data_IF_187121372575
#
_entry.id   IF_187121372575
#
_cell.length_a   1.000
_cell.length_b   1.000
_cell.length_c   1.000
_cell.angle_alpha   90.00
_cell.angle_beta   90.00
_cell.angle_gamma   90.00
#
_symmetry.space_group_name_H-M   'P 1'
#
loop_
_entity.id
_entity.type
_entity.pdbx_description
1 polymer ?
#
# COMPACT_ATOMS: atom_id res chain seq x y z
N UNK A 1 17.32 1.88 -6.38
CA UNK A 1 16.53 1.69 -6.30
C UNK A 1 15.98 0.74 -5.09
N UNK A 2 16.83 -0.37 -4.90
CA UNK A 2 16.87 -1.03 -3.81
C UNK A 2 16.73 -0.28 -2.35
N UNK A 3 17.72 0.41 -2.08
CA UNK A 3 17.48 1.28 -0.82
C UNK A 3 16.26 2.17 -0.70
N UNK A 4 15.29 2.86 -1.65
CA UNK A 4 14.68 3.55 -1.55
C UNK A 4 13.16 2.32 -1.67
N UNK A 5 13.13 1.34 -2.26
CA UNK A 5 11.93 0.66 -1.74
C UNK A 5 12.53 -0.04 -0.96
N UNK A 6 13.07 -0.48 0.29
CA UNK A 6 13.08 -0.93 1.04
C UNK A 6 13.06 -0.42 2.16
N UNK A 7 13.12 1.19 2.28
CA UNK A 7 13.04 2.02 3.17
C UNK A 7 11.19 2.19 3.21
N UNK A 8 10.51 2.70 1.88
CA UNK A 8 9.47 2.76 1.78
C UNK A 8 8.94 1.57 2.43
N UNK A 9 8.99 0.35 1.97
CA UNK A 9 8.13 -1.24 2.49
C UNK A 9 8.70 -1.24 3.94
N UNK A 10 9.66 -0.83 4.91
CA UNK A 10 9.47 -0.85 5.76
C UNK A 10 9.10 0.23 6.70
N UNK A 11 8.99 1.50 6.08
CA UNK A 11 7.70 2.21 7.12
C UNK A 11 6.42 2.51 6.73
N UNK A 12 5.99 1.80 5.38
CA UNK A 12 4.78 1.00 5.11
C UNK A 12 4.19 0.06 5.88
N UNK A 13 5.39 -0.87 6.32
CA UNK A 13 5.42 -2.01 7.27
C UNK A 13 5.20 -1.44 8.45
N UNK A 14 5.81 -1.03 8.93
CA UNK A 14 5.82 -0.60 10.54
C UNK A 14 4.61 0.29 11.15
N UNK A 15 3.90 1.02 10.08
CA UNK A 15 2.93 1.88 10.00
C UNK A 15 1.69 1.44 9.74
N UNK A 16 2.36 0.00 9.41
CA UNK A 16 0.81 -0.54 9.15
C UNK A 16 0.66 -1.93 10.64
N UNK A 17 1.98 -2.42 11.05
CA UNK A 17 1.37 -2.77 12.31
C UNK A 17 0.95 -2.49 13.30
N UNK A 18 1.29 -0.42 12.97
CA UNK A 18 1.32 0.29 14.42
C UNK A 18 -0.45 0.63 14.08
N UNK A 19 -1.11 0.92 13.17
CA UNK A 19 -2.44 1.22 12.98
C UNK A 19 -3.50 0.04 13.35
N UNK A 20 -2.79 -1.02 12.22
CA UNK A 20 -3.72 -2.47 12.84
C UNK A 20 -3.71 -2.42 14.50
N UNK A 21 -2.69 -2.81 15.07
CA UNK A 21 -3.17 -2.32 16.81
C UNK A 21 -3.98 -1.64 17.28
N UNK A 22 -3.57 -0.58 16.51
CA UNK A 22 -4.45 0.39 16.83
C UNK A 22 -5.84 0.61 16.86
N UNK A 23 -6.05 -0.03 15.49
CA UNK A 23 -8.20 -0.27 15.04
C UNK A 23 -8.06 -1.52 16.13
N UNK A 24 -7.22 -2.52 15.91
CA UNK A 24 -7.86 -3.41 17.10
C UNK A 24 -8.18 -3.58 18.58
N UNK A 25 -7.23 -2.40 19.33
CA UNK A 25 -6.90 -1.90 20.72
C UNK A 25 -7.57 -0.69 20.82
N UNK A 26 -7.42 0.45 20.33
CA UNK A 26 -7.39 1.44 20.45
C UNK A 26 -8.89 2.35 19.99
N UNK A 27 -9.08 1.67 18.64
CA UNK A 27 -10.37 2.26 17.79
C UNK A 27 -11.87 1.26 18.16
N UNK A 28 -11.61 0.08 18.74
CA UNK A 28 -13.00 -0.90 18.52
C UNK A 28 -14.06 -0.07 19.23
N UNK A 29 -13.84 0.96 20.47
CA UNK A 29 -15.39 1.25 21.17
C UNK A 29 -15.19 2.38 20.83
N UNK A 30 -14.20 3.08 19.68
CA UNK A 30 -14.70 4.20 19.08
C UNK A 30 -15.48 4.79 18.20
N UNK A 31 -15.15 4.08 16.87
CA UNK A 31 -15.55 3.87 15.42
C UNK A 31 -16.84 2.44 15.28
N UNK A 32 -17.30 3.11 14.87
CA UNK A 32 -18.89 2.06 14.08
C UNK A 32 -18.42 1.03 13.88
N UNK A 33 -18.82 -0.13 13.70
CA UNK A 33 -18.58 -1.33 13.57
C UNK A 33 -18.36 -1.26 11.37
N UNK A 34 -18.67 -0.22 10.96
CA UNK A 34 -18.64 -0.35 9.27
C UNK A 34 -17.07 0.20 9.67
N UNK A 35 -17.21 1.93 10.25
CA UNK A 35 -16.30 2.53 10.37
C UNK A 35 -14.93 1.72 10.60
N UNK A 36 -15.03 1.00 11.31
CA UNK A 36 -13.55 0.18 11.90
C UNK A 36 -13.11 -0.82 10.87
N UNK A 37 -14.63 -1.76 10.52
CA UNK A 37 -14.25 -2.07 9.03
C UNK A 37 -13.22 -1.94 7.84
N UNK A 38 -13.36 -0.46 7.36
CA UNK A 38 -13.25 0.22 6.29
C UNK A 38 -11.81 0.99 6.80
N UNK A 39 -11.56 1.08 8.18
CA UNK A 39 -10.14 1.18 8.67
C UNK A 39 -9.41 0.09 8.65
N UNK A 40 -9.94 -0.98 8.62
CA UNK A 40 -9.18 -2.45 8.31
C UNK A 40 -9.05 -2.95 7.08
N UNK A 41 -9.56 -2.87 6.34
CA UNK A 41 -8.98 -2.53 4.64
C UNK A 41 -8.45 -1.70 4.49
N UNK A 42 -7.78 -0.13 4.86
CA UNK A 42 -6.77 0.74 4.63
C UNK A 42 -5.69 -0.69 4.81
N UNK A 43 -5.61 -0.73 6.33
CA UNK A 43 -4.40 -1.75 7.29
C UNK A 43 -4.16 -2.56 6.01
N UNK A 44 -5.24 -4.27 5.69
CA UNK A 44 -4.96 -4.63 4.75
C UNK A 44 -3.88 -4.96 3.65
N UNK A 45 -4.84 -3.28 2.97
CA UNK A 45 -4.11 -3.33 1.49
C UNK A 45 -3.00 -2.58 1.65
N UNK A 46 -2.46 -1.71 3.02
CA UNK A 46 -1.20 -1.04 2.98
C UNK A 46 -0.47 -2.74 3.47
N UNK A 47 -0.43 -3.23 4.14
CA UNK A 47 0.36 -4.37 4.58
C UNK A 47 0.78 -5.56 3.32
N UNK A 48 -0.35 -5.60 2.50
CA UNK A 48 -0.32 -6.60 1.41
C UNK A 48 0.79 -5.73 -0.06
N UNK A 49 0.69 -4.50 0.01
CA UNK A 49 1.66 -3.64 -0.80
C UNK A 49 3.03 -3.02 -0.11
N UNK A 50 3.08 -3.38 0.95
CA UNK A 50 4.31 -2.87 1.95
C UNK A 50 5.23 -4.36 1.18
N UNK A 51 4.50 -5.44 1.78
CA UNK A 51 5.23 -6.80 1.35
C UNK A 51 5.43 -6.76 -0.08
N UNK A 52 4.52 -6.27 -1.25
CA UNK A 52 5.04 -6.50 -2.46
C UNK A 52 6.07 -5.26 -3.14
N UNK A 53 5.94 -3.78 -2.18
CA UNK A 53 7.17 -3.29 -2.42
C UNK A 53 8.46 -4.08 -1.96
N UNK A 54 8.66 -4.57 -1.03
CA UNK A 54 9.66 -5.27 -0.11
C UNK A 54 10.03 -6.09 -1.26
N UNK A 55 9.43 -6.88 -1.83
CA UNK A 55 9.44 -7.95 -3.17
C UNK A 55 10.61 -6.87 -4.08
N UNK A 56 9.76 -6.03 -4.71
CA UNK A 56 10.31 -4.93 -5.80
C UNK A 56 11.63 -4.29 -5.27
N UNK A 57 12.02 -4.14 -3.90
CA UNK A 57 12.94 -3.78 -3.06
C UNK A 57 14.09 -4.62 -3.65
N UNK A 58 13.81 -6.36 -3.29
CA UNK A 58 14.81 -7.25 -3.46
C UNK A 58 14.96 -7.55 -5.12
N UNK A 59 14.16 -7.51 -5.91
CA UNK A 59 14.14 -7.73 -7.19
C UNK A 59 14.53 -6.99 -7.86
N UNK A 60 15.09 -5.54 -7.56
CA UNK A 60 15.47 -4.28 -8.17
C UNK A 60 16.93 -4.61 -7.64
N UNK A 61 17.47 -5.58 -6.91
CA UNK A 61 18.92 -5.85 -6.96
C UNK A 61 19.37 -6.29 -8.04
N UNK A 62 18.80 -7.51 -8.19
CA UNK A 62 18.93 -8.63 -9.51
C UNK A 62 18.62 -8.19 -10.93
N UNK A 63 17.19 -7.26 -10.83
CA UNK A 63 16.77 -7.50 -11.93
C UNK A 63 16.19 -5.93 -11.71
N UNK A 64 17.55 -4.71 -12.65
CA UNK A 64 16.92 -3.57 -12.21
C UNK A 64 16.06 -3.09 -13.87
N UNK A 65 15.53 -2.30 -14.17
CA UNK A 65 14.97 -1.60 -15.06
C UNK A 65 13.54 -0.50 -14.79
N UNK A 66 13.23 0.41 -15.85
CA UNK A 66 12.37 1.13 -15.73
C UNK A 66 10.99 0.19 -15.32
N UNK A 67 9.92 -0.99 -15.95
CA UNK A 67 9.46 -1.30 -15.15
C UNK A 67 9.14 -1.97 -13.60
N UNK A 68 10.13 -2.62 -13.11
CA UNK A 68 10.32 -2.81 -11.44
C UNK A 68 10.29 -1.54 -10.84
N UNK A 69 10.94 -0.27 -11.30
CA UNK A 69 10.63 1.08 -10.78
C UNK A 69 9.28 1.63 -10.73
N UNK A 70 9.33 1.73 -12.06
CA UNK A 70 7.59 2.08 -12.14
C UNK A 70 6.59 1.24 -11.48
N UNK A 71 6.65 -0.32 -11.03
CA UNK A 71 6.05 -0.86 -10.14
C UNK A 71 5.92 -0.59 -8.66
N UNK A 72 6.84 -0.53 -8.08
CA UNK A 72 7.50 0.14 -6.94
C UNK A 72 6.90 1.43 -6.56
N UNK A 73 6.85 2.14 -7.59
CA UNK A 73 6.24 3.76 -7.47
C UNK A 73 4.53 3.53 -7.35
N UNK A 74 4.13 2.72 -8.14
CA UNK A 74 2.84 2.76 -8.44
C UNK A 74 2.48 2.00 -7.13
N UNK A 75 2.96 1.10 -6.57
CA UNK A 75 2.86 0.84 -5.32
C UNK A 75 2.64 1.29 -3.88
N UNK A 76 3.56 2.28 -3.75
CA UNK A 76 3.43 3.43 -3.09
C UNK A 76 2.57 4.54 -3.22
N UNK A 77 2.31 4.90 -4.30
CA UNK A 77 0.88 5.84 -4.32
C UNK A 77 -0.05 5.31 -4.39
N UNK A 78 -0.36 4.21 -5.04
CA UNK A 78 -2.00 3.16 -4.59
C UNK A 78 -1.98 3.10 -2.39
N UNK A 79 -0.89 2.70 -1.98
CA UNK A 79 -0.96 2.96 -0.32
C UNK A 79 -1.07 4.50 -0.04
N UNK A 80 -0.65 5.27 -0.42
CA UNK A 80 -0.79 6.47 0.01
C UNK A 80 -2.43 7.09 -0.43
N UNK A 81 -2.76 7.12 -1.54
CA UNK A 81 -3.82 7.47 -2.05
C UNK A 81 -5.77 6.44 -1.31
N UNK A 82 -5.15 5.25 -1.39
CA UNK A 82 -5.96 3.70 -1.40
C UNK A 82 -6.41 3.52 0.09
N UNK A 83 -4.89 3.55 1.19
CA UNK A 83 -4.80 3.23 2.32
C UNK A 83 -5.20 4.59 3.30
N UNK A 84 -4.17 5.03 2.83
CA UNK A 84 -4.43 6.99 3.38
C UNK A 84 -6.19 7.59 3.35
N UNK A 85 -6.71 7.45 2.17
CA UNK A 85 -8.02 8.13 2.00
C UNK A 85 -9.09 7.00 2.82
N UNK A 86 -9.16 5.96 3.64
CA UNK A 86 -9.65 4.78 4.39
C UNK A 86 -9.47 5.56 5.67
N UNK A 87 -7.93 5.54 6.14
CA UNK A 87 -7.74 6.34 7.10
C UNK A 87 -7.94 7.92 7.59
N UNK A 88 -8.54 8.97 6.66
CA UNK A 88 -9.26 9.64 6.93
C UNK A 88 -10.27 9.91 6.83
N UNK A 89 -10.99 8.82 5.83
CA UNK A 89 -12.28 9.01 6.10
C UNK A 89 -13.03 8.55 7.79
N UNK A 90 -12.26 7.32 8.14
CA UNK A 90 -12.37 6.67 9.25
C UNK A 90 -12.32 7.36 10.52
N UNK A 91 -11.40 8.09 10.44
CA UNK A 91 -10.30 9.08 11.96
C UNK A 91 -10.93 10.35 11.80
N UNK A 92 -11.06 10.84 10.47
CA UNK A 92 -11.24 12.90 10.87
C UNK A 92 -12.55 13.02 9.73
N UNK A 93 -13.50 11.88 9.34
CA UNK A 93 -14.81 11.97 8.69
C UNK A 93 -14.49 12.65 7.38
N UNK A 94 -13.05 12.84 6.63
CA UNK A 94 -13.29 13.34 5.44
C UNK A 94 -13.02 12.42 4.57
N UNK A 95 -14.45 12.03 3.79
CA UNK A 95 -14.60 11.11 2.87
C UNK A 95 -14.26 12.10 1.25
N UNK A 96 -13.33 10.89 1.14
CA UNK A 96 -12.52 11.56 -0.50
C UNK A 96 -12.64 10.57 -1.46
N UNK A 97 -14.39 10.28 -1.81
CA UNK A 97 -14.54 9.08 -2.46
C UNK A 97 -13.85 8.66 -3.56
N UNK A 98 -13.06 9.09 -4.49
CA UNK A 98 -12.71 8.98 -5.94
C UNK A 98 -11.62 8.69 -5.54
N UNK A 99 -10.58 9.06 -4.66
CA UNK A 99 -9.18 8.73 -4.32
C UNK A 99 -9.06 6.98 -4.05
N UNK A 100 -9.75 6.44 -3.63
CA UNK A 100 -10.00 5.15 -3.13
C UNK A 100 -9.68 4.52 -4.32
N UNK A 101 -10.73 4.48 -5.22
CA UNK A 101 -10.73 3.69 -6.48
C UNK A 101 -9.30 4.31 -7.05
N UNK A 102 -8.99 5.31 -7.54
CA UNK A 102 -7.79 5.65 -8.00
C UNK A 102 -6.28 4.98 -7.32
N UNK A 103 -6.37 5.14 -6.01
CA UNK A 103 -5.28 4.15 -5.58
C UNK A 103 -5.40 2.40 -5.52
N UNK A 104 -6.57 2.22 -6.03
CA UNK A 104 -6.56 0.60 -6.26
C UNK A 104 -6.19 0.58 -7.91
N UNK A 105 -6.01 1.39 -8.49
CA UNK A 105 -5.65 1.30 -9.89
C UNK A 105 -3.66 1.48 -9.88
N UNK A 106 -3.58 2.04 -9.03
CA UNK A 106 -2.55 1.95 -8.84
C UNK A 106 -1.80 0.95 -8.60
N UNK A 107 -2.38 0.01 -7.54
CA UNK A 107 -2.11 -1.40 -7.68
C UNK A 107 -2.39 -2.21 -8.00
N UNK A 108 -3.42 -2.01 -8.93
CA UNK A 108 -3.54 -2.65 -10.45
C UNK A 108 -2.39 -2.97 -11.43
N UNK A 109 -1.80 -1.16 -11.74
CA UNK A 109 -0.46 -1.40 -12.12
C UNK A 109 0.29 -1.44 -12.06
N UNK A 110 0.74 -1.51 -10.54
CA UNK A 110 2.19 -1.93 -10.22
C UNK A 110 2.43 -3.97 -10.06
N UNK A 111 1.12 -4.28 -10.09
CA UNK A 111 0.96 -5.61 -10.20
C UNK A 111 1.32 -6.29 -11.83
N UNK A 112 0.43 -5.43 -12.58
CA UNK A 112 0.52 -5.28 -14.52
C UNK A 112 2.24 -4.74 -14.58
N UNK A 113 2.42 -4.50 -14.06
CA UNK A 113 4.03 -4.12 -14.83
C UNK A 113 5.12 -5.21 -13.98
N UNK A 114 4.90 -5.52 -13.02
CA UNK A 114 5.60 -6.69 -12.55
C UNK A 114 5.51 -7.68 -13.49
N UNK A 115 4.01 -8.37 -13.93
CA UNK A 115 3.48 -9.54 -14.44
C UNK A 115 4.44 -8.83 -16.02
N UNK A 116 4.95 -7.77 -16.54
CA UNK A 116 5.62 -7.08 -17.95
C UNK A 116 6.74 -7.25 -18.01
N UNK A 117 7.61 -6.85 -16.53
CA UNK A 117 8.90 -7.19 -15.98
C UNK A 117 9.08 -8.78 -16.44
N UNK A 118 8.43 -9.57 -15.64
CA UNK A 118 8.48 -10.88 -15.65
C UNK A 118 8.84 -11.43 -17.37
N UNK A 119 8.49 -11.16 -18.30
CA UNK A 119 8.58 -11.26 -19.67
C UNK A 119 9.44 -11.24 -20.12
N UNK A 120 10.31 -9.92 -19.36
CA UNK A 120 11.47 -9.48 -20.07
C UNK A 120 12.77 -10.09 -19.21
N UNK A 121 12.33 -11.33 -18.35
CA UNK A 121 13.26 -12.17 -17.77
C UNK A 121 14.06 -13.34 -18.49
N UNK A 122 14.69 -12.88 -19.29
CA UNK A 122 14.83 -14.21 -20.27
C UNK A 122 16.47 -14.14 -20.95
#
# INVERSE_FOLDING_TARGET
MLRTFLMLAAFFGFTGVALGAFAAHGLKSKLTPEYLAVFQTGVHYQMLHALALFGVALLSAHVGGTLVSLAGWAFTVGILLFSGSLYLLTLAGLGVGIITPIGGLFFLIGWALLLAAAFRLG
#
